data_IF_912611427275
#
_entry.id   IF_912611427275
#
_cell.length_a   1.000
_cell.length_b   1.000
_cell.length_c   1.000
_cell.angle_alpha   90.00
_cell.angle_beta   90.00
_cell.angle_gamma   90.00
#
_symmetry.space_group_name_H-M   'P 1'
#
loop_
_entity.id
_entity.type
_entity.pdbx_description
1 polymer ?
#
# COMPACT_ATOMS: atom_id res chain seq x y z
N UNK A 1 11.47 -16.53 -5.50
CA UNK A 1 10.25 -17.09 -5.26
C UNK A 1 9.47 -15.75 -5.12
N UNK A 2 8.11 -15.80 -5.57
CA UNK A 2 7.33 -14.58 -5.79
C UNK A 2 6.75 -14.55 -4.28
N UNK A 3 7.37 -13.43 -3.57
CA UNK A 3 6.78 -12.82 -2.55
C UNK A 3 5.17 -12.40 -2.49
N UNK A 4 4.19 -13.23 -2.93
CA UNK A 4 2.59 -12.85 -2.99
C UNK A 4 1.70 -12.51 -1.46
N UNK A 5 2.26 -13.52 -0.70
CA UNK A 5 1.76 -13.37 0.71
C UNK A 5 2.31 -12.12 1.48
N UNK A 6 3.17 -11.17 0.83
CA UNK A 6 3.80 -10.43 1.46
C UNK A 6 2.68 -9.28 1.21
N UNK A 7 2.23 -8.33 2.85
CA UNK A 7 1.28 -7.54 2.95
C UNK A 7 2.46 -6.07 2.62
N UNK A 8 1.69 -5.63 1.75
CA UNK A 8 1.90 -4.40 1.03
C UNK A 8 1.11 -3.10 1.72
N UNK A 9 0.16 -3.37 2.46
CA UNK A 9 -0.77 -2.11 2.45
C UNK A 9 -1.73 -2.34 3.55
N UNK A 10 -1.15 -2.26 4.90
CA UNK A 10 -2.38 -2.94 5.86
C UNK A 10 -2.19 -4.71 5.78
N UNK A 11 -3.51 -4.86 5.81
CA UNK A 11 -3.73 -6.63 5.69
C UNK A 11 -3.67 -7.03 4.19
N UNK A 12 -3.53 -5.88 3.41
CA UNK A 12 -3.66 -6.17 1.63
C UNK A 12 -2.13 -6.84 1.00
N UNK A 13 -1.79 -7.90 0.72
CA UNK A 13 -0.98 -8.82 0.00
C UNK A 13 -0.38 -8.28 -1.22
N UNK A 14 0.77 -8.50 -1.91
CA UNK A 14 1.31 -8.64 -2.95
C UNK A 14 0.00 -9.29 -4.09
N UNK A 15 0.01 -10.51 -3.66
CA UNK A 15 -1.06 -11.02 -4.67
C UNK A 15 -2.39 -10.29 -5.01
N UNK A 16 -3.15 -9.32 -3.91
CA UNK A 16 -4.02 -8.94 -4.67
C UNK A 16 -4.05 -7.60 -5.36
N UNK A 17 -2.50 -7.11 -5.54
CA UNK A 17 -2.54 -5.73 -6.31
C UNK A 17 -1.85 -6.46 -7.79
N UNK A 18 -1.00 -7.84 -7.44
CA UNK A 18 -0.38 -8.27 -9.24
C UNK A 18 -0.01 -9.68 -9.24
N UNK A 19 -1.19 -10.96 -8.26
CA UNK A 19 -0.77 -11.84 -8.57
C UNK A 19 -1.84 -12.54 -8.59
N UNK A 20 -3.09 -11.77 -8.57
CA UNK A 20 -4.61 -12.63 -8.76
C UNK A 20 -4.88 -12.20 -10.11
N UNK A 21 -5.13 -13.26 -11.18
CA UNK A 21 -6.41 -12.75 -11.91
C UNK A 21 -7.25 -11.56 -11.91
N UNK A 22 -7.54 -10.34 -12.31
CA UNK A 22 -8.07 -9.15 -12.13
C UNK A 22 -9.35 -9.68 -11.33
N UNK A 23 -9.78 -9.33 -10.04
CA UNK A 23 -11.04 -9.30 -9.90
C UNK A 23 -11.58 -7.56 -10.18
N UNK A 24 -12.87 -7.54 -10.50
CA UNK A 24 -13.15 -6.24 -11.29
C UNK A 24 -13.07 -5.17 -10.63
N UNK A 25 -12.48 -3.75 -10.70
CA UNK A 25 -12.70 -3.08 -10.20
C UNK A 25 -14.29 -2.57 -10.26
N UNK A 26 -15.07 -2.53 -9.34
CA UNK A 26 -14.34 -1.43 -7.76
C UNK A 26 -13.91 -2.09 -6.97
N UNK A 27 -14.00 -3.53 -6.66
CA UNK A 27 -13.64 -4.38 -5.50
C UNK A 27 -12.43 -3.74 -4.76
N UNK A 28 -11.05 -3.65 -5.36
CA UNK A 28 -9.82 -3.12 -5.14
C UNK A 28 -9.63 -1.78 -4.59
N UNK A 29 -10.46 -0.80 -5.05
CA UNK A 29 -10.64 0.58 -4.36
C UNK A 29 -11.15 0.31 -2.75
N UNK A 30 -12.66 -0.13 -3.15
CA UNK A 30 -13.40 -0.29 -1.91
C UNK A 30 -12.47 -0.45 -0.82
N UNK A 31 -11.30 -1.74 -1.31
CA UNK A 31 -10.44 -2.39 0.05
C UNK A 31 -9.17 -1.17 0.31
N UNK A 32 -9.03 -0.41 -0.55
CA UNK A 32 -7.50 0.11 -0.55
C UNK A 32 -8.43 1.35 0.34
N UNK A 33 -9.63 2.00 0.18
CA UNK A 33 -10.14 2.85 0.97
C UNK A 33 -10.44 2.60 2.32
N UNK A 34 -11.11 1.32 2.73
CA UNK A 34 -11.43 0.84 4.02
C UNK A 34 -10.14 0.72 4.93
N UNK A 35 -8.84 0.15 3.99
CA UNK A 35 -7.93 -0.10 4.76
C UNK A 35 -6.94 1.52 4.98
N UNK A 36 -7.12 2.01 3.93
CA UNK A 36 -6.45 3.81 4.29
C UNK A 36 -7.12 4.31 5.86
N UNK A 37 -8.44 4.22 5.75
CA UNK A 37 -9.35 4.75 7.10
C UNK A 37 -8.97 3.91 8.26
N UNK A 38 -8.28 2.61 7.90
CA UNK A 38 -7.97 1.65 9.25
C UNK A 38 -6.64 1.93 10.04
N UNK A 39 -5.75 2.27 8.69
CA UNK A 39 -4.50 2.82 9.05
C UNK A 39 -4.22 3.98 9.88
N UNK A 40 -4.73 5.32 9.25
CA UNK A 40 -5.11 6.14 9.67
C UNK A 40 -5.16 6.89 10.54
N UNK A 41 -6.26 5.92 11.05
CA UNK A 41 -7.16 6.02 12.68
C UNK A 41 -5.86 5.14 13.52
N UNK A 42 -5.53 3.74 13.20
CA UNK A 42 -3.87 3.58 13.80
C UNK A 42 -3.01 4.79 14.20
N UNK A 43 -2.73 5.49 12.91
CA UNK A 43 -1.64 6.43 13.21
C UNK A 43 -1.94 7.42 14.53
N UNK A 44 -3.22 7.85 14.56
CA UNK A 44 -2.94 8.45 16.06
C UNK A 44 -2.65 7.72 17.11
N UNK A 45 -2.55 6.90 17.86
CA UNK A 45 -2.10 5.98 18.49
C UNK A 45 -0.44 5.74 18.26
N UNK A 46 0.38 5.90 17.52
CA UNK A 46 1.73 5.58 16.88
C UNK A 46 2.42 6.33 17.50
N UNK A 47 3.61 5.82 18.36
CA UNK A 47 4.77 6.72 18.69
C UNK A 47 5.40 7.01 17.60
N UNK A 48 6.28 8.83 17.15
CA UNK A 48 7.14 9.09 16.67
C UNK A 48 8.12 8.07 15.67
N UNK A 49 8.87 6.86 16.42
CA UNK A 49 9.69 5.96 16.24
C UNK A 49 8.99 4.86 14.97
N UNK A 50 8.07 4.46 15.44
CA UNK A 50 7.00 3.70 14.26
C UNK A 50 6.68 4.39 13.31
N UNK A 51 6.24 5.81 13.22
CA UNK A 51 6.23 6.60 12.35
C UNK A 51 7.36 6.49 11.51
N UNK A 52 8.11 6.48 11.80
CA UNK A 52 9.96 6.71 11.00
C UNK A 52 10.06 5.28 10.25
N UNK A 53 9.29 4.22 10.99
CA UNK A 53 9.72 2.98 10.02
C UNK A 53 8.50 1.97 9.49
N UNK A 54 7.27 3.06 9.63
CA UNK A 54 6.21 2.82 8.86
C UNK A 54 6.14 3.68 7.33
N UNK A 55 6.88 4.50 7.46
CA UNK A 55 7.34 5.87 6.55
C UNK A 55 8.71 4.70 5.47
N UNK A 56 9.81 4.24 6.26
CA UNK A 56 10.76 3.52 5.32
C UNK A 56 9.85 2.40 4.39
N UNK A 57 9.46 1.45 5.65
CA UNK A 57 8.14 -0.11 5.19
C UNK A 57 7.61 0.55 4.25
N UNK A 58 6.83 1.49 3.94
CA UNK A 58 6.01 1.84 2.86
C UNK A 58 6.88 2.35 1.46
N UNK A 59 7.82 3.47 1.37
CA UNK A 59 9.06 3.22 0.54
C UNK A 59 9.24 1.88 -0.04
N UNK A 60 10.24 1.19 0.81
CA UNK A 60 10.67 -0.30 0.03
C UNK A 60 9.24 -0.98 -0.38
N UNK A 61 8.43 -0.77 0.29
CA UNK A 61 7.18 -1.81 -0.40
C UNK A 61 6.61 -1.28 -1.95
N UNK A 62 6.78 0.51 -1.86
CA UNK A 62 5.99 0.86 -3.31
C UNK A 62 7.10 0.57 -4.19
N UNK A 63 8.50 0.07 -4.13
CA UNK A 63 9.73 0.03 -4.96
C UNK A 63 9.64 -1.76 -4.92
N UNK A 64 8.73 -2.63 -4.52
CA UNK A 64 8.84 -3.85 -4.45
C UNK A 64 7.47 -4.13 -5.13
N UNK A 65 6.71 -3.39 -5.47
CA UNK A 65 5.56 -3.40 -5.86
C UNK A 65 5.55 -2.77 -7.39
N UNK A 66 6.37 -1.70 -7.35
CA UNK A 66 6.45 -1.15 -9.04
C UNK A 66 7.54 -1.74 -9.50
N UNK A 67 8.63 -2.91 -9.19
CA UNK A 67 9.76 -2.85 -9.79
C UNK A 67 9.90 -4.51 -9.97
N UNK A 68 8.55 -4.65 -10.30
CA UNK A 68 8.12 -5.99 -10.71
C UNK A 68 8.14 -6.55 -12.11
N UNK A 69 9.03 -7.20 -13.08
CA UNK A 69 8.76 -7.45 -14.34
C UNK A 69 7.72 -8.41 -14.46
N UNK A 70 6.79 -7.89 -15.08
CA UNK A 70 5.55 -9.00 -15.74
C UNK A 70 4.18 -8.37 -15.25
N UNK A 71 4.13 -7.40 -14.12
CA UNK A 71 2.97 -6.79 -13.49
C UNK A 71 2.19 -5.67 -14.55
N UNK A 72 3.16 -5.36 -15.44
CA UNK A 72 2.89 -4.38 -16.58
C UNK A 72 1.90 -4.24 -17.42
N UNK A 73 1.49 -5.00 -17.99
CA UNK A 73 0.31 -5.59 -18.94
C UNK A 73 -1.27 -5.65 -18.44
N UNK A 74 -0.70 -6.42 -17.04
CA UNK A 74 -2.28 -7.24 -16.57
C UNK A 74 -2.94 -5.99 -15.47
N UNK A 75 -2.29 -5.73 -14.70
CA UNK A 75 -2.42 -5.07 -13.21
C UNK A 75 -2.00 -3.79 -13.08
N UNK A 76 -1.85 -2.91 -14.23
CA UNK A 76 -1.38 -1.26 -14.11
C UNK A 76 -2.52 -0.74 -13.26
N UNK A 77 -3.62 -0.59 -13.45
CA UNK A 77 -4.80 0.12 -12.88
C UNK A 77 -4.40 -0.11 -11.23
N UNK A 78 -4.52 -1.35 -11.09
CA UNK A 78 -4.63 -1.39 -9.54
C UNK A 78 -2.85 -1.27 -9.15
N UNK A 79 -1.93 -1.23 -9.73
CA UNK A 79 -0.52 -0.48 -8.82
C UNK A 79 -0.79 0.93 -9.13
N UNK A 80 -1.37 1.21 -10.73
CA UNK A 80 -1.98 3.17 -10.12
C UNK A 80 -2.73 3.23 -8.54
N UNK A 81 -3.81 2.69 -8.53
CA UNK A 81 -4.58 2.76 -7.61
C UNK A 81 -3.45 2.57 -5.90
N UNK A 82 -2.98 0.99 -5.90
CA UNK A 82 -2.24 1.51 -4.98
C UNK A 82 -1.28 2.37 -4.76
N UNK A 83 -0.84 2.98 -5.37
CA UNK A 83 0.28 3.89 -5.29
C UNK A 83 -0.10 5.40 -5.24
N UNK A 84 -1.43 5.14 -5.70
CA UNK A 84 -2.16 6.92 -4.98
C UNK A 84 -2.61 6.34 -3.61
N UNK A 85 -3.07 5.47 -2.87
CA UNK A 85 -3.59 5.28 -1.85
C UNK A 85 -2.10 5.66 -0.83
N UNK A 86 -0.97 4.54 -1.12
CA UNK A 86 0.44 4.40 -0.60
C UNK A 86 0.86 6.04 -0.65
N UNK A 87 0.85 6.91 -1.87
CA UNK A 87 1.27 8.53 -1.76
C UNK A 87 0.39 8.91 -0.52
N UNK A 88 -1.25 9.19 -0.24
CA UNK A 88 -1.91 9.46 0.91
C UNK A 88 -1.47 9.01 2.06
N UNK A 89 -1.65 7.54 2.17
CA UNK A 89 -0.68 7.46 3.62
C UNK A 89 0.59 8.19 4.26
N UNK A 90 1.46 7.83 2.67
CA UNK A 90 2.95 8.61 3.42
C UNK A 90 2.71 9.73 3.59
N UNK A 91 2.41 10.65 2.53
CA UNK A 91 2.37 12.33 3.28
C UNK A 91 1.45 12.14 4.45
N UNK A 92 0.62 11.27 4.69
CA UNK A 92 -0.12 11.97 6.32
C UNK A 92 0.77 11.45 7.48
N UNK A 93 1.83 9.79 7.81
CA UNK A 93 2.45 9.91 8.37
C UNK A 93 3.48 11.12 8.04
N UNK A 94 4.15 11.69 7.31
CA UNK A 94 4.93 13.14 7.31
C UNK A 94 4.58 14.24 7.95
N UNK A 95 3.67 14.30 7.36
CA UNK A 95 2.44 15.23 8.56
C UNK A 95 2.37 15.34 9.84
N UNK A 96 2.28 14.15 10.26
CA UNK A 96 2.36 13.66 11.84
C UNK A 96 3.54 13.90 12.25
N UNK A 97 4.46 14.01 11.48
CA UNK A 97 6.11 13.01 12.08
C UNK A 97 6.25 14.68 12.26
N UNK A 98 5.76 15.66 11.18
CA UNK A 98 6.24 17.48 11.43
C UNK A 98 5.34 17.95 12.41
N UNK A 99 4.34 17.52 13.03
CA UNK A 99 3.39 18.00 14.13
C UNK A 99 3.90 17.94 15.59
#
# INVERSE_FOLDING_TARGET
MLELDKKVFGKITTKEIIGAEPPAIPDTKDILEKELEILLAELESQPKENLVNLLEQQKITEKHVNSRPGAMALSQNKIKLFNEYNKKYIQTIKEKLES
#
